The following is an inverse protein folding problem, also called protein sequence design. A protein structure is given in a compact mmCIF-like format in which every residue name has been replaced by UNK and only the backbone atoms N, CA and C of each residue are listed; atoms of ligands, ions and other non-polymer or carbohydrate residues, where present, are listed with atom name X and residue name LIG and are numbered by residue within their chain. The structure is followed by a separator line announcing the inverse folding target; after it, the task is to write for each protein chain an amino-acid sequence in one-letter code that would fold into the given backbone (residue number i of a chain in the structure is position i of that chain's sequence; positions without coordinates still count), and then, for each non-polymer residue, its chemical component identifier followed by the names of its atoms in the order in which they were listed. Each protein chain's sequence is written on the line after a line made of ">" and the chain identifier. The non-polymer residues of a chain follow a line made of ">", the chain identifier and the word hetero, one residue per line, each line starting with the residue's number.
data_IF_747735656086
#
_entry.id   IF_747735656086
#
_cell.length_a   1.000
_cell.length_b   1.000
_cell.length_c   1.000
_cell.angle_alpha   90.00
_cell.angle_beta   90.00
_cell.angle_gamma   90.00
#
_symmetry.space_group_name_H-M   'P 1'
#
loop_
_entity.id
_entity.type
_entity.pdbx_description
1 polymer ?
#
# COMPACT_ATOMS: atom_id res chain seq x y z
N UNK A 1 10.92 -13.64 -2.14
CA UNK A 1 12.23 -13.25 -3.06
C UNK A 1 12.22 -13.05 -4.33
N UNK A 2 11.17 -14.46 -4.96
CA UNK A 2 11.39 -14.51 -6.52
C UNK A 2 10.75 -13.53 -7.40
N UNK A 3 9.39 -13.00 -6.44
CA UNK A 3 8.43 -11.82 -6.90
C UNK A 3 8.93 -10.17 -6.80
N UNK A 4 9.68 -10.16 -5.59
CA UNK A 4 10.76 -9.48 -5.24
C UNK A 4 11.39 -8.67 -6.48
N UNK A 5 12.55 -9.65 -6.89
CA UNK A 5 13.63 -9.82 -7.69
C UNK A 5 12.64 -9.78 -9.23
N UNK A 6 11.74 -10.06 -9.05
CA UNK A 6 10.77 -9.65 -11.05
C UNK A 6 10.55 -8.53 -10.65
N UNK A 7 9.67 -8.21 -9.45
CA UNK A 7 9.51 -6.32 -9.66
C UNK A 7 10.39 -5.69 -9.73
N UNK A 8 11.54 -6.51 -9.40
CA UNK A 8 13.26 -5.00 -9.49
C UNK A 8 13.38 -5.14 -10.98
N UNK A 9 13.46 -6.28 -11.61
CA UNK A 9 13.29 -6.29 -13.28
C UNK A 9 12.00 -5.41 -13.86
N UNK A 10 10.86 -5.37 -13.31
CA UNK A 10 10.01 -4.60 -14.03
C UNK A 10 10.28 -3.05 -13.37
N UNK A 11 11.29 -2.51 -12.54
CA UNK A 11 11.49 -1.38 -12.27
C UNK A 11 10.78 -1.01 -11.01
N UNK A 12 10.30 -1.96 -10.56
CA UNK A 12 9.60 -1.50 -8.85
C UNK A 12 11.08 -1.39 -7.78
N UNK A 13 10.86 -0.30 -6.84
CA UNK A 13 11.95 -0.03 -5.95
C UNK A 13 11.38 -0.60 -4.53
N UNK A 14 12.27 -0.70 -3.58
CA UNK A 14 11.86 -0.93 -2.09
C UNK A 14 11.18 0.23 -1.75
N UNK A 15 9.83 -0.35 -1.31
CA UNK A 15 8.79 0.57 0.14
C UNK A 15 8.58 0.72 1.19
N UNK A 16 10.06 0.16 2.16
CA UNK A 16 9.95 0.17 3.17
C UNK A 16 10.56 1.54 3.82
N UNK A 17 10.13 1.79 4.75
CA UNK A 17 10.46 3.20 5.01
C UNK A 17 12.09 2.89 6.33
N UNK A 18 12.25 1.70 6.67
CA UNK A 18 13.47 1.66 7.64
C UNK A 18 14.82 1.74 6.40
N UNK A 19 15.63 2.15 7.43
CA UNK A 19 16.67 2.34 6.59
C UNK A 19 17.73 0.94 6.03
N UNK A 20 17.09 0.29 5.55
CA UNK A 20 17.91 -1.01 4.90
C UNK A 20 17.72 -0.83 3.62
N UNK A 21 18.72 -0.37 2.84
CA UNK A 21 18.88 -0.28 1.44
C UNK A 21 17.42 0.32 0.96
N UNK A 22 16.70 1.35 1.51
CA UNK A 22 15.76 1.72 1.16
C UNK A 22 15.92 2.70 0.07
N UNK A 23 14.55 3.09 -1.16
CA UNK A 23 14.01 3.87 -1.70
C UNK A 23 13.38 5.05 -1.44
N UNK A 24 14.03 5.85 -1.11
CA UNK A 24 13.59 7.22 -0.40
C UNK A 24 12.28 7.36 -1.31
N UNK A 25 12.32 7.77 -2.43
CA UNK A 25 10.92 8.02 -3.60
C UNK A 25 9.92 7.23 -3.54
N UNK A 26 9.97 6.00 -2.74
CA UNK A 26 9.09 5.08 -2.77
C UNK A 26 8.56 4.60 -1.20
N UNK A 27 9.33 4.73 -0.52
CA UNK A 27 9.52 4.68 1.07
C UNK A 27 8.04 4.45 1.54
N UNK A 28 6.82 4.21 1.14
CA UNK A 28 5.41 4.83 1.43
C UNK A 28 4.86 3.14 2.33
N UNK A 29 5.72 2.36 3.24
CA UNK A 29 5.06 1.00 3.92
C UNK A 29 5.86 1.88 5.23
N UNK A 30 5.32 1.53 6.45
CA UNK A 30 5.88 1.84 7.72
C UNK A 30 6.99 0.69 8.24
N UNK A 31 7.75 1.15 8.56
CA UNK A 31 8.89 -0.10 9.12
C UNK A 31 9.46 -0.68 7.95
N UNK A 32 9.47 -2.46 8.37
CA UNK A 32 9.95 -3.09 7.00
C UNK A 32 9.03 -3.19 6.16
N UNK A 33 8.01 -2.41 5.49
CA UNK A 33 6.60 -2.69 4.98
C UNK A 33 6.48 -4.20 5.11
N UNK A 34 4.90 -4.36 4.23
CA UNK A 34 4.37 -5.77 3.98
C UNK A 34 3.88 -6.11 2.80
N UNK A 35 4.17 -5.81 1.95
CA UNK A 35 4.10 -6.41 0.77
C UNK A 35 5.42 -6.76 -0.07
N UNK A 36 4.97 -7.29 -1.01
CA UNK A 36 6.45 -7.73 -1.97
C UNK A 36 7.38 -7.13 -1.99
N UNK A 37 7.45 -5.49 -2.35
CA UNK A 37 8.57 -4.96 -2.31
C UNK A 37 9.62 -4.52 -1.39
N UNK A 38 8.74 -5.13 -0.50
CA UNK A 38 9.32 -4.62 1.23
C UNK A 38 10.27 -5.43 1.91
N UNK A 39 10.83 -5.68 2.55
CA UNK A 39 11.85 -5.85 3.93
C UNK A 39 11.18 -6.80 5.08
N UNK A 40 9.76 -7.25 4.86
CA UNK A 40 9.36 -7.80 6.01
C UNK A 40 9.86 -9.15 6.11
N UNK A 41 10.21 -9.62 7.81
CA UNK A 41 11.15 -10.33 8.40
C UNK A 41 12.70 -9.74 8.62
N UNK A 42 12.91 -9.09 7.42
CA UNK A 42 14.68 -8.58 7.64
C UNK A 42 14.91 -7.75 7.57
N UNK A 43 14.17 -6.22 7.95
CA UNK A 43 14.59 -4.70 8.49
C UNK A 43 13.53 -4.50 9.45
N UNK A 44 14.52 -4.75 10.46
CA UNK A 44 13.60 -3.82 12.02
C UNK A 44 13.65 -2.67 11.95
N UNK A 45 12.80 -2.11 12.77
CA UNK A 45 11.45 -3.02 13.21
C UNK A 45 10.43 -3.31 12.25
N UNK A 46 10.56 -4.71 12.66
CA UNK A 46 9.33 -5.14 11.61
C UNK A 46 8.07 -5.00 11.67
N UNK A 47 7.17 -5.05 10.61
CA UNK A 47 5.83 -5.06 10.46
C UNK A 47 5.31 -6.55 11.17
N UNK A 48 5.73 -7.41 10.17
CA UNK A 48 5.90 -9.06 9.89
C UNK A 48 6.86 -9.41 9.48
N UNK A 49 6.54 -10.71 9.69
CA UNK A 49 7.70 -11.48 9.67
C UNK A 49 7.82 -12.52 8.09
N UNK A 50 6.86 -12.17 7.06
CA UNK A 50 6.70 -12.41 5.69
C UNK A 50 5.85 -11.72 5.41
N UNK A 51 6.71 -11.45 4.07
CA UNK A 51 5.44 -10.21 2.76
C UNK A 51 4.28 -11.15 2.63
N UNK A 52 3.07 -9.75 2.40
CA UNK A 52 1.97 -10.56 1.54
C UNK A 52 2.32 -10.58 -0.20
N UNK A 53 1.21 -11.75 -0.29
CA UNK A 53 1.48 -11.49 -1.48
C UNK A 53 0.92 -11.05 -2.77
N UNK A 54 1.27 -9.19 -2.61
CA UNK A 54 0.62 -8.33 -3.52
C UNK A 54 1.51 -7.55 -3.59
N UNK A 55 2.51 -6.80 -4.46
CA UNK A 55 2.79 -5.25 -4.69
C UNK A 55 1.86 -3.84 -4.06
N UNK A 56 2.45 -3.20 -3.70
CA UNK A 56 1.79 -1.95 -3.00
C UNK A 56 1.51 -0.98 -4.41
N UNK A 57 0.39 -0.21 -4.53
CA UNK A 57 -0.08 1.09 -5.41
C UNK A 57 1.38 1.31 -6.10
N UNK A 58 2.12 1.91 -5.37
CA UNK A 58 3.28 2.42 -5.98
C UNK A 58 4.34 1.43 -6.99
N UNK A 59 4.78 0.40 -6.30
CA UNK A 59 5.27 -0.77 -7.39
C UNK A 59 4.11 -0.90 -8.57
N UNK A 60 3.25 -1.24 -7.79
CA UNK A 60 2.35 -1.39 -9.66
C UNK A 60 2.67 -0.11 -10.78
N UNK A 61 2.58 0.66 -9.99
CA UNK A 61 2.99 2.17 -11.38
C UNK A 61 3.53 1.93 -11.85
N UNK A 62 5.19 2.00 -10.69
CA UNK A 62 6.41 1.86 -11.36
C UNK A 62 6.26 0.51 -12.70
N UNK A 63 6.40 -0.74 -12.29
CA UNK A 63 5.94 -1.51 -13.44
C UNK A 63 5.00 -1.87 -14.64
N UNK A 64 4.22 -0.66 -14.46
CA UNK A 64 2.99 0.11 -15.73
C UNK A 64 4.08 1.11 -16.26
N UNK A 65 4.48 1.95 -15.57
CA UNK A 65 5.80 2.54 -16.14
C UNK A 65 6.76 2.11 -17.11
N UNK A 66 6.75 1.07 -16.80
CA UNK A 66 8.31 0.20 -17.57
C UNK A 66 7.73 -0.38 -18.42
N UNK A 67 6.67 -1.05 -18.16
CA UNK A 67 5.98 -1.98 -19.43
C UNK A 67 5.48 -0.73 -20.64
N UNK A 68 4.73 0.54 -20.10
CA UNK A 68 4.29 1.12 -21.05
C UNK A 68 5.75 1.74 -21.77
N UNK A 69 7.01 1.65 -21.27
CA UNK A 69 7.73 2.50 -22.02
C UNK A 69 8.77 1.76 -22.07
N UNK A 70 9.50 1.04 -21.64
CA UNK A 70 10.66 0.02 -21.90
C UNK A 70 10.84 -1.17 -22.42
N UNK A 71 9.42 -2.00 -22.31
CA UNK A 71 9.01 -3.10 -22.14
C UNK A 71 8.81 -2.90 -23.88
N UNK A 72 9.02 -2.13 -25.11
CA UNK A 72 8.95 -2.55 -26.53
C UNK A 72 9.21 -3.16 -26.96
N UNK A 73 9.64 -4.66 -26.42
CA UNK A 73 10.48 -6.15 -27.29
C UNK A 73 9.11 -6.73 -27.18
N UNK A 74 7.51 -6.45 -26.03
CA UNK A 74 6.97 -7.59 -25.70
C UNK A 74 5.80 -6.77 -27.19
N UNK A 75 5.04 -8.37 -27.49
CA UNK A 75 3.79 -8.20 -27.91
C UNK A 75 2.62 -8.02 -27.28
N UNK A 76 1.96 -7.04 -27.68
CA UNK A 76 0.87 -6.94 -26.57
C UNK A 76 -0.25 -7.66 -26.98
N UNK A 77 -0.96 -8.73 -26.60
CA UNK A 77 -2.44 -9.27 -26.79
C UNK A 77 -3.16 -8.57 -25.82
N UNK A 78 -4.29 -8.29 -26.33
CA UNK A 78 -5.67 -7.71 -25.69
C UNK A 78 -6.16 -8.97 -25.02
N UNK A 79 -6.55 -9.28 -23.85
CA UNK A 79 -6.87 -10.28 -22.48
C UNK A 79 -8.55 -9.74 -22.65
N UNK A 80 -8.97 -8.51 -23.18
CA UNK A 80 -10.61 -8.14 -23.59
C UNK A 80 -11.19 -7.49 -22.08
N UNK A 81 -9.98 -7.14 -21.02
CA UNK A 81 -10.59 -6.86 -19.49
C UNK A 81 -9.90 -5.11 -19.81
N UNK A 82 -10.65 -4.64 -19.06
CA UNK A 82 -10.65 -3.04 -18.83
C UNK A 82 -10.02 -2.78 -17.54
N UNK A 83 -8.88 -1.91 -16.77
CA UNK A 83 -9.12 -1.83 -15.94
C UNK A 83 -9.57 -1.01 -14.91
N UNK A 84 -10.18 -1.44 -14.00
CA UNK A 84 -11.60 -0.94 -12.97
C UNK A 84 -10.83 0.65 -12.39
N UNK A 85 -12.02 1.39 -12.76
CA UNK A 85 -11.80 2.84 -12.30
C UNK A 85 -12.32 3.05 -10.80
N UNK A 86 -11.25 3.57 -10.24
CA UNK A 86 -11.22 3.35 -8.49
C UNK A 86 -11.84 5.04 -8.61
N UNK A 87 -12.98 5.22 -7.52
CA UNK A 87 -13.08 6.54 -6.85
C UNK A 87 -12.99 6.05 -5.53
N UNK A 88 -11.89 7.46 -4.85
CA UNK A 88 -11.34 7.47 -3.35
C UNK A 88 -12.43 8.51 -2.48
N UNK A 89 -13.25 9.20 -2.87
CA UNK A 89 -14.04 10.32 -2.58
C UNK A 89 -13.33 11.07 -2.44
N UNK A 90 -13.92 12.06 -1.51
CA UNK A 90 -13.52 13.52 -1.16
C UNK A 90 -12.55 13.79 -0.22
N UNK A 91 -11.77 14.91 -0.58
CA UNK A 91 -10.48 15.30 0.74
C UNK A 91 -11.54 15.58 1.44
N UNK A 92 -10.84 15.17 3.09
CA UNK A 92 -11.47 15.40 4.32
C UNK A 92 -10.21 16.60 5.06
N UNK A 93 -10.51 17.57 5.82
CA UNK A 93 -10.15 17.98 6.75
C UNK A 93 -10.46 17.45 8.35
N UNK A 94 -9.34 16.72 9.14
CA UNK A 94 -10.24 16.09 10.76
C UNK A 94 -9.40 16.67 11.34
N UNK A 95 -9.47 16.34 13.16
CA UNK A 95 -8.63 17.04 14.00
C UNK A 95 -7.70 16.01 14.30
N UNK A 96 -6.65 16.25 14.39
CA UNK A 96 -5.67 15.54 14.94
C UNK A 96 -6.37 14.25 16.17
N UNK A 97 -5.71 13.16 16.00
CA UNK A 97 -6.24 11.93 16.77
C UNK A 97 -7.48 11.43 16.35
N UNK A 98 -8.54 11.84 15.73
CA UNK A 98 -9.62 11.78 15.38
C UNK A 98 -10.08 10.32 14.59
N UNK A 99 -10.35 9.45 15.04
CA UNK A 99 -10.48 8.13 14.03
C UNK A 99 -11.34 8.55 12.79
N UNK A 100 -11.43 7.78 11.46
CA UNK A 100 -12.24 8.33 10.27
C UNK A 100 -12.46 6.84 9.89
N UNK A 101 -13.14 7.14 8.75
CA UNK A 101 -13.44 5.67 8.34
C UNK A 101 -12.96 6.64 6.16
N UNK A 102 -12.03 6.13 5.83
CA UNK A 102 -12.12 5.86 4.31
C UNK A 102 -13.13 5.38 3.35
N UNK A 103 -14.19 5.73 2.53
CA UNK A 103 -15.22 5.11 1.71
C UNK A 103 -14.42 5.26 -0.08
N UNK A 104 -14.38 3.90 -0.37
CA UNK A 104 -14.11 4.14 -1.98
C UNK A 104 -15.57 3.69 -2.60
N UNK A 105 -15.40 3.56 -3.78
CA UNK A 105 -15.85 3.01 -5.15
C UNK A 105 -15.51 2.69 -5.77
N UNK A 106 -15.61 1.49 -6.93
CA UNK A 106 -15.32 1.27 -8.03
C UNK A 106 -16.33 1.20 -8.92
N UNK A 107 -16.07 1.17 -10.65
CA UNK A 107 -16.85 0.70 -11.60
C UNK A 107 -15.84 -0.25 -12.32
N UNK A 108 -16.38 -0.94 -12.98
CA UNK A 108 -15.75 -1.99 -13.83
C UNK A 108 -16.77 -2.81 -15.15
N UNK A 109 -16.17 -2.84 -16.56
CA UNK A 109 -17.25 -2.89 -17.20
C UNK A 109 -17.14 -3.93 -17.68
N UNK A 110 -16.50 -5.02 -17.11
CA UNK A 110 -16.76 -6.66 -17.62
C UNK A 110 -16.66 -7.33 -16.21
N UNK A 111 -16.45 -7.29 -15.02
CA UNK A 111 -17.03 -7.75 -13.74
C UNK A 111 -17.08 -6.93 -12.80
N UNK A 112 -18.23 -5.96 -11.64
CA UNK A 112 -17.68 -5.43 -10.78
C UNK A 112 -17.84 -6.70 -9.70
N UNK A 113 -18.30 -7.33 -9.89
CA UNK A 113 -18.67 -8.34 -8.89
C UNK A 113 -17.39 -8.87 -8.39
N UNK A 114 -16.46 -8.78 -8.95
CA UNK A 114 -15.24 -10.03 -8.31
C UNK A 114 -14.02 -8.53 -8.19
N UNK A 115 -14.81 -7.28 -7.73
CA UNK A 115 -13.69 -5.84 -7.10
C UNK A 115 -13.43 -6.74 -5.92
N UNK A 116 -12.27 -6.35 -5.35
CA UNK A 116 -11.54 -6.40 -3.92
C UNK A 116 -10.74 -4.63 -4.14
N UNK A 117 -10.70 -4.67 -2.91
CA UNK A 117 -10.20 -3.11 -2.47
C UNK A 117 -9.00 -3.01 -1.82
N UNK A 118 -8.18 -2.10 -1.36
CA UNK A 118 -7.14 -2.37 -0.80
C UNK A 118 -6.88 -0.36 -0.57
N UNK A 119 -6.45 0.18 0.68
CA UNK A 119 -6.94 1.13 0.82
C UNK A 119 -5.07 1.34 1.17
N UNK A 120 -4.19 2.17 0.25
CA UNK A 120 -2.87 2.93 0.59
C UNK A 120 -2.63 3.83 1.01
N UNK A 121 -1.74 3.93 1.83
CA UNK A 121 -1.00 5.52 2.10
C UNK A 121 0.55 5.99 1.03
N UNK A 122 0.06 6.83 0.64
CA UNK A 122 0.88 7.54 -0.57
C UNK A 122 1.97 8.70 0.17
N UNK A 123 2.09 8.23 0.92
CA UNK A 123 3.59 9.51 1.97
C UNK A 123 4.91 8.74 2.04
N UNK A 124 5.82 8.97 1.59
CA UNK A 124 7.31 8.56 1.50
C UNK A 124 7.99 9.79 2.15
N UNK A 125 7.76 10.39 2.85
CA UNK A 125 8.68 11.33 4.19
C UNK A 125 9.44 10.20 4.97
N UNK A 126 10.61 10.43 4.67
CA UNK A 126 11.26 9.47 6.05
C UNK A 126 11.02 9.97 7.23
N UNK A 127 10.84 8.96 8.41
CA UNK A 127 10.31 8.67 9.57
C UNK A 127 10.81 8.29 10.46
N UNK A 128 10.57 8.42 11.63
CA UNK A 128 11.25 7.76 12.89
C UNK A 128 10.18 6.09 12.73
N UNK A 129 10.32 4.96 12.72
CA UNK A 129 9.89 3.68 12.88
C UNK A 129 9.89 3.27 14.07
N UNK A 130 8.88 2.83 14.66
CA UNK A 130 7.48 2.28 14.60
C UNK A 130 6.81 3.89 15.30
N UNK A 131 5.64 4.15 13.84
CA UNK A 131 4.84 5.40 13.84
C UNK A 131 4.10 5.69 15.28
N UNK A 132 4.20 6.80 15.81
CA UNK A 132 3.28 6.82 17.13
C UNK A 132 2.56 7.51 17.27
N UNK A 133 1.24 7.96 17.92
CA UNK A 133 0.19 9.29 17.71
C UNK A 133 0.75 10.44 18.13
N UNK A 134 2.26 10.89 17.82
CA UNK A 134 2.82 12.22 18.13
C UNK A 134 3.43 12.57 16.67
N UNK A 135 3.28 11.20 15.59
CA UNK A 135 4.07 11.34 14.20
C UNK A 135 2.78 12.48 13.57
N UNK A 136 4.15 13.03 12.79
CA UNK A 136 3.23 14.43 11.74
C UNK A 136 3.90 14.25 10.86
N UNK A 137 4.53 12.88 10.32
CA UNK A 137 4.98 12.66 8.68
C UNK A 137 5.47 11.06 8.83
N UNK A 138 5.45 11.35 7.55
CA UNK A 138 5.91 9.60 7.33
C UNK A 138 4.60 8.64 6.71
N UNK A 139 4.79 7.26 6.10
CA UNK A 139 3.98 6.52 6.42
C UNK A 139 3.96 5.84 7.74
N UNK A 140 1.91 6.34 8.06
CA UNK A 140 1.64 5.68 9.69
C UNK A 140 0.53 4.53 9.36
N UNK A 141 0.12 4.21 8.21
CA UNK A 141 -0.63 3.19 8.11
C UNK A 141 -0.46 2.29 7.03
N UNK A 142 -0.30 0.86 7.86
CA UNK A 142 0.35 -0.40 6.95
C UNK A 142 -0.58 -0.49 5.82
N UNK A 143 -0.34 -1.28 4.61
CA UNK A 143 -0.69 -1.81 3.66
C UNK A 143 -1.51 -3.34 4.11
N UNK A 144 -2.93 -3.45 4.02
CA UNK A 144 -3.64 -4.91 4.05
C UNK A 144 -4.21 -5.28 3.01
N UNK A 145 -4.26 -6.55 3.34
CA UNK A 145 -5.01 -7.75 1.90
C UNK A 145 -6.16 -6.68 1.74
N UNK A 146 -6.15 -6.87 0.00
CA UNK A 146 -7.49 -6.36 -0.11
C UNK A 146 -8.63 -7.37 -0.22
N UNK A 147 -10.15 -6.57 0.41
CA UNK A 147 -11.35 -7.24 0.89
C UNK A 147 -12.17 -6.46 0.01
N UNK A 148 -13.78 -7.34 -0.07
CA UNK A 148 -14.66 -7.11 -0.99
C UNK A 148 -15.51 -5.89 -0.07
N UNK A 149 -14.90 -5.72 0.68
CA UNK A 149 -14.92 -4.07 1.29
C UNK A 149 -14.67 -2.94 0.61
N UNK A 150 -15.33 -1.85 0.11
CA UNK A 150 -14.38 -0.71 -0.29
C UNK A 150 -14.38 0.58 0.80
N UNK A 151 -14.33 -0.04 2.51
CA UNK A 151 -13.90 0.78 3.51
C UNK A 151 -12.82 0.55 3.92
N UNK A 152 -12.36 1.46 4.49
CA UNK A 152 -10.73 1.36 5.91
C UNK A 152 -11.65 2.01 7.00
N UNK A 153 -11.62 1.26 8.25
CA UNK A 153 -11.82 2.34 9.36
C UNK A 153 -9.94 2.34 9.89
N UNK A 154 -9.76 3.28 10.24
CA UNK A 154 -8.71 4.25 10.77
C UNK A 154 -8.62 4.51 12.13
N UNK A 155 -8.27 3.80 13.26
CA UNK A 155 -7.89 2.70 13.26
C UNK A 155 -9.17 1.77 12.98
N UNK A 156 -8.71 0.32 13.35
CA UNK A 156 -9.19 -0.83 12.70
C UNK A 156 -10.79 -0.76 13.52
N UNK A 157 -11.57 -1.13 12.96
CA UNK A 157 -13.14 -1.10 13.83
C UNK A 157 -13.59 -1.40 15.12
N UNK A 158 -12.70 -2.51 15.59
CA UNK A 158 -12.74 -3.24 17.00
C UNK A 158 -11.88 -2.29 17.88
N UNK A 159 -10.89 -1.70 17.29
CA UNK A 159 -10.34 -0.88 18.09
C UNK A 159 -10.73 0.53 18.72
N UNK A 160 -11.68 1.18 17.77
CA UNK A 160 -12.71 2.32 17.90
C UNK A 160 -14.04 1.96 18.63
N UNK A 161 -14.18 0.71 18.03
CA UNK A 161 -15.80 -0.01 19.39
C UNK A 161 -15.01 0.18 20.58
N UNK A 162 -13.77 -0.61 21.14
CA UNK A 162 -13.32 -0.84 22.25
C UNK A 162 -13.04 0.26 23.54
N UNK A 163 -12.33 1.60 22.37
CA UNK A 163 -12.14 2.84 23.15
C UNK A 163 -10.19 2.11 23.30
N UNK A 164 -9.90 1.59 22.47
CA UNK A 164 -8.45 0.97 22.81
C UNK A 164 -7.35 2.13 22.16
N UNK A 165 -6.32 2.10 22.18
CA UNK A 165 -5.74 2.73 21.29
C UNK A 165 -4.79 1.87 20.23
N UNK A 166 -4.68 2.42 18.81
CA UNK A 166 -4.38 1.66 18.00
C UNK A 166 -2.91 1.17 18.08
N UNK A 167 -3.30 0.24 17.34
CA UNK A 167 -1.75 -0.68 17.45
C UNK A 167 -0.41 -0.29 17.38
N UNK A 168 0.80 -0.10 17.19
CA UNK A 168 1.76 0.19 16.48
C UNK A 168 2.22 0.34 15.10
N UNK A 169 1.27 -0.82 14.50
CA UNK A 169 1.21 -1.39 12.80
C UNK A 169 -0.18 -1.19 12.31
N UNK A 170 -0.94 -0.25 12.63
CA UNK A 170 -2.22 0.23 12.32
C UNK A 170 -2.66 1.34 11.41
#
# INVERSE_FOLDING_TARGET
>A
YVSHEIGHQFGATHTQNNDCNRTDATAMEPGSASTIMGYAGICAPNVQNVSDAYFHAISVTQMQATIAGSASCATLVSNGNTAPVADAGLDYSIPKSTPFILRGAATDAEDITALTYNWEQIDNEIASMPPVASSTGGPMFRSLPSSVSPNRYMPALETIISGATSTTWE
#
